data_IF_452213533616
#
_entry.id   IF_452213533616
#
_cell.length_a   1.000
_cell.length_b   1.000
_cell.length_c   1.000
_cell.angle_alpha   90.00
_cell.angle_beta   90.00
_cell.angle_gamma   90.00
#
_symmetry.space_group_name_H-M   'P 1'
#
loop_
_entity.id
_entity.type
_entity.pdbx_description
1 polymer ?
#
# COMPACT_ATOMS: atom_id res chain seq x y z
N UNK A 1 0.73 36.06 -34.22
CA UNK A 1 0.25 36.05 -32.42
C UNK A 1 0.74 35.00 -31.68
N UNK A 2 1.29 35.35 -30.82
CA UNK A 2 2.47 34.50 -30.08
C UNK A 2 1.47 33.12 -28.95
N UNK A 3 1.73 32.21 -29.85
CA UNK A 3 0.88 31.05 -28.56
C UNK A 3 1.24 31.08 -27.18
N UNK A 4 0.37 31.79 -26.31
CA UNK A 4 0.89 31.06 -24.81
C UNK A 4 0.65 29.88 -24.51
N UNK A 5 2.26 29.25 -24.17
CA UNK A 5 2.10 28.13 -23.64
C UNK A 5 1.10 27.77 -22.19
N UNK A 6 0.17 26.96 -22.22
CA UNK A 6 -0.07 26.68 -21.34
C UNK A 6 0.54 26.28 -20.44
N UNK A 7 0.15 27.02 -18.81
CA UNK A 7 1.07 26.42 -17.29
C UNK A 7 0.87 25.12 -17.43
N UNK A 8 2.27 24.77 -16.92
CA UNK A 8 1.96 22.79 -16.52
C UNK A 8 1.12 22.77 -15.54
N UNK A 9 -0.10 22.12 -16.07
CA UNK A 9 -1.00 21.54 -14.45
C UNK A 9 0.35 21.07 -13.83
N UNK A 10 0.31 21.41 -12.59
CA UNK A 10 1.36 20.77 -11.56
C UNK A 10 1.11 19.46 -11.50
N UNK A 11 2.33 18.86 -11.86
CA UNK A 11 2.01 17.45 -11.86
C UNK A 11 1.06 17.05 -10.47
N UNK A 12 0.38 15.63 -10.70
CA UNK A 12 -1.13 14.95 -9.96
C UNK A 12 0.07 14.12 -9.39
N UNK A 13 0.48 14.12 -8.06
CA UNK A 13 1.08 13.34 -7.57
C UNK A 13 0.34 12.02 -7.45
N UNK A 14 0.40 11.06 -8.37
CA UNK A 14 -0.77 9.70 -7.95
C UNK A 14 -0.01 9.28 -6.61
N UNK A 15 -1.22 9.03 -5.68
CA UNK A 15 -1.21 8.63 -4.74
C UNK A 15 -0.51 6.84 -4.27
N UNK A 16 0.45 6.56 -3.58
CA UNK A 16 1.03 5.39 -3.12
C UNK A 16 0.00 4.65 -2.17
N UNK A 17 -0.47 3.08 -2.74
CA UNK A 17 -1.00 2.19 -2.28
C UNK A 17 -0.26 1.29 -1.75
N UNK A 18 0.27 1.36 -0.31
CA UNK A 18 1.01 0.10 0.21
C UNK A 18 0.15 -1.13 0.63
N UNK A 19 0.78 -2.34 0.22
CA UNK A 19 0.21 -3.54 0.65
C UNK A 19 1.06 -4.60 1.19
N UNK A 20 1.05 -4.78 2.08
CA UNK A 20 1.63 -5.56 3.47
C UNK A 20 1.25 -6.89 2.89
N UNK A 21 1.88 -7.97 2.46
CA UNK A 21 1.28 -9.49 2.40
C UNK A 21 1.86 -10.02 3.15
N UNK A 22 1.55 -11.52 4.01
CA UNK A 22 2.11 -12.33 4.77
C UNK A 22 2.49 -13.11 3.82
N UNK A 23 1.71 -13.75 2.81
CA UNK A 23 2.89 -14.82 1.94
C UNK A 23 3.01 -14.28 0.46
N UNK A 24 3.64 -15.27 -0.06
CA UNK A 24 4.19 -14.93 -1.81
C UNK A 24 2.96 -14.93 -2.34
N UNK A 25 1.81 -15.56 -2.42
CA UNK A 25 0.61 -16.18 -3.28
C UNK A 25 -0.19 -14.85 -2.89
N UNK A 26 -0.32 -13.97 -1.94
CA UNK A 26 -0.84 -12.66 -2.10
C UNK A 26 -0.42 -11.86 -3.02
N UNK A 27 1.18 -11.62 -2.84
CA UNK A 27 1.74 -10.45 -3.84
C UNK A 27 1.59 -10.68 -5.36
N UNK A 28 1.81 -11.99 -5.36
CA UNK A 28 1.58 -13.12 -6.56
C UNK A 28 0.33 -12.56 -7.52
N UNK A 29 -0.92 -12.22 -6.59
CA UNK A 29 -1.84 -12.00 -6.97
C UNK A 29 -2.40 -10.44 -6.60
N UNK A 30 -1.99 -9.71 -5.99
CA UNK A 30 -2.01 -8.34 -6.40
C UNK A 30 -1.16 -7.85 -7.49
N UNK A 31 -0.46 -8.75 -7.90
CA UNK A 31 0.91 -7.91 -9.13
C UNK A 31 -0.32 -8.81 -10.31
N UNK A 32 -0.84 -9.75 -10.61
CA UNK A 32 -2.14 -10.02 -11.44
C UNK A 32 -3.11 -9.12 -11.56
N UNK A 33 -3.39 -9.03 -10.50
CA UNK A 33 -4.95 -7.53 -10.20
C UNK A 33 -4.30 -6.13 -11.01
N UNK A 34 -2.95 -5.92 -10.46
CA UNK A 34 -2.18 -4.75 -11.14
C UNK A 34 -2.12 -4.55 -12.74
N UNK A 35 -1.62 -5.78 -13.16
CA UNK A 35 -1.34 -6.16 -14.68
C UNK A 35 -2.94 -6.01 -15.52
N UNK A 36 -3.74 -6.71 -14.74
CA UNK A 36 -5.35 -6.61 -15.55
C UNK A 36 -5.82 -5.48 -15.57
N UNK A 37 -5.98 -4.50 -14.01
CA UNK A 37 -6.63 -3.17 -14.36
C UNK A 37 -5.95 -2.28 -14.67
N UNK A 38 -4.71 -2.34 -14.95
CA UNK A 38 -3.83 -1.18 -15.22
C UNK A 38 -4.29 0.32 -14.74
N UNK A 39 -4.39 0.01 -13.43
CA UNK A 39 -4.98 0.65 -11.88
C UNK A 39 -3.84 1.86 -11.77
N UNK A 40 -3.87 3.19 -12.17
CA UNK A 40 -3.21 4.51 -12.27
C UNK A 40 -2.77 4.95 -10.61
N UNK A 41 -2.21 3.86 -10.18
CA UNK A 41 -1.96 3.84 -8.87
C UNK A 41 -0.42 2.62 -8.57
N UNK A 42 0.34 3.63 -7.42
CA UNK A 42 1.83 2.35 -7.25
C UNK A 42 0.98 1.61 -6.02
N UNK A 43 0.98 0.30 -6.88
CA UNK A 43 0.86 -0.53 -5.46
C UNK A 43 2.51 -1.17 -4.89
N UNK A 44 2.90 -0.57 -4.22
CA UNK A 44 4.54 -1.50 -3.74
C UNK A 44 3.46 -2.81 -2.30
N UNK A 45 3.37 -3.86 -3.39
CA UNK A 45 3.45 -5.54 -2.33
C UNK A 45 4.86 -5.48 -2.23
N UNK A 46 4.36 -6.22 -0.36
CA UNK A 46 6.05 -6.59 -0.03
C UNK A 46 5.36 -8.17 0.94
N UNK A 47 6.10 -9.27 0.59
CA UNK A 47 6.02 -10.33 1.74
C UNK A 47 6.74 -9.46 3.20
N UNK A 48 5.99 -10.11 4.04
CA UNK A 48 6.53 -9.60 5.38
C UNK A 48 6.39 -11.20 6.55
N UNK A 49 5.46 -12.22 6.19
CA UNK A 49 5.62 -13.00 7.04
C UNK A 49 4.33 -12.71 7.86
N UNK A 50 4.30 -13.64 9.09
CA UNK A 50 3.50 -13.72 10.00
C UNK A 50 3.26 -12.77 10.65
N UNK A 51 4.18 -11.88 10.91
CA UNK A 51 4.30 -10.52 11.29
C UNK A 51 4.32 -9.15 10.41
N UNK A 52 3.68 -8.67 9.92
CA UNK A 52 3.65 -6.84 10.00
C UNK A 52 3.23 -6.12 10.81
N UNK A 53 4.13 -5.38 11.34
CA UNK A 53 4.08 -4.56 12.91
C UNK A 53 4.24 -3.21 12.27
N UNK A 54 3.78 -2.20 12.54
CA UNK A 54 3.78 -0.83 12.85
C UNK A 54 5.03 -0.05 12.50
N UNK A 55 6.25 -1.26 13.77
CA UNK A 55 7.53 -0.59 13.61
C UNK A 55 8.05 -1.10 12.28
N UNK A 56 7.88 -2.22 11.42
CA UNK A 56 8.06 -2.71 10.15
C UNK A 56 7.88 -1.43 9.23
N UNK A 57 6.50 -1.06 9.17
CA UNK A 57 6.03 -0.33 8.13
C UNK A 57 6.54 0.95 8.43
N UNK A 58 6.66 1.64 9.40
CA UNK A 58 7.59 2.42 9.79
C UNK A 58 8.88 2.78 9.36
N UNK A 59 9.48 1.83 9.54
CA UNK A 59 11.16 1.34 8.59
C UNK A 59 11.21 0.90 7.40
N UNK A 60 10.24 0.77 6.25
CA UNK A 60 10.00 0.52 5.32
C UNK A 60 9.77 1.79 4.30
N UNK A 61 9.02 2.45 5.06
CA UNK A 61 8.37 3.57 4.61
C UNK A 61 9.36 4.99 4.54
N UNK A 62 10.89 4.28 5.73
CA UNK A 62 11.64 5.75 6.12
C UNK A 62 12.61 5.23 4.98
N UNK A 63 12.16 6.82 4.04
CA UNK A 63 13.42 7.18 2.71
C UNK A 63 12.57 7.26 1.86
N UNK A 64 11.24 6.39 1.79
CA UNK A 64 9.96 6.64 0.51
C UNK A 64 9.57 7.80 0.57
N UNK A 65 8.87 8.15 -0.52
CA UNK A 65 8.12 9.45 -0.90
C UNK A 65 7.29 9.05 -0.52
N UNK A 66 6.42 9.71 0.79
CA UNK A 66 5.34 9.50 1.27
C UNK A 66 4.01 10.65 0.82
N UNK A 67 3.46 10.53 0.30
CA UNK A 67 2.29 11.37 0.31
C UNK A 67 0.89 11.35 0.90
N UNK A 68 0.52 12.36 1.42
CA UNK A 68 -0.96 12.87 2.41
C UNK A 68 -1.92 11.86 2.20
N UNK A 69 -1.72 11.61 0.91
CA UNK A 69 -3.43 10.41 0.31
C UNK A 69 -2.75 9.17 0.45
N UNK A 70 -1.68 8.23 0.35
CA UNK A 70 -0.77 7.10 0.57
C UNK A 70 -2.15 6.28 1.78
N UNK A 71 -2.19 5.26 1.09
CA UNK A 71 -2.86 3.88 2.21
C UNK A 71 -2.28 2.74 2.21
N UNK A 72 -2.64 2.66 3.54
CA UNK A 72 -1.68 1.91 3.83
C UNK A 72 -2.83 0.40 3.97
N UNK A 73 -2.58 -0.93 3.30
CA UNK A 73 -3.66 -1.84 3.14
C UNK A 73 -2.40 -3.06 3.65
N UNK A 74 -3.31 -3.72 4.40
CA UNK A 74 -3.03 -5.05 5.35
C UNK A 74 -3.83 -6.33 5.04
N UNK A 75 -3.11 -7.41 4.32
CA UNK A 75 -3.49 -8.61 3.73
C UNK A 75 -2.54 -9.77 4.96
N UNK A 76 -3.98 -10.14 5.11
CA UNK A 76 -3.46 -11.77 6.25
C UNK A 76 -5.00 -12.95 5.87
N UNK A 77 -4.51 -13.75 5.96
CA UNK A 77 -5.26 -15.36 5.46
C UNK A 77 -5.88 -15.07 7.10
N UNK A 78 -7.19 -15.33 6.54
CA UNK A 78 -8.11 -14.67 7.56
C UNK A 78 -8.38 -16.44 8.62
N UNK A 79 -7.64 -17.31 8.23
CA UNK A 79 -7.61 -18.73 8.77
C UNK A 79 -7.07 -18.83 10.08
N UNK A 80 -6.47 -17.89 10.95
CA UNK A 80 -5.90 -18.02 12.10
C UNK A 80 -6.61 -17.11 13.12
N UNK A 81 -7.41 -17.97 14.06
CA UNK A 81 -7.95 -16.83 14.94
C UNK A 81 -7.23 -15.80 15.66
N UNK A 82 -6.11 -16.13 15.88
CA UNK A 82 -4.97 -15.46 16.23
C UNK A 82 -4.48 -13.72 15.31
N UNK A 83 -4.97 -13.94 13.89
CA UNK A 83 -5.07 -12.48 13.26
C UNK A 83 -5.97 -11.98 13.31
N UNK A 84 -7.13 -12.61 13.72
CA UNK A 84 -8.55 -11.77 13.99
C UNK A 84 -8.27 -10.80 15.74
N UNK A 85 -7.66 -11.90 16.57
CA UNK A 85 -7.43 -11.35 17.98
C UNK A 85 -6.66 -10.78 17.61
N UNK A 86 -5.20 -10.36 17.17
CA UNK A 86 -4.59 -9.25 16.55
C UNK A 86 -5.16 -8.06 15.78
N UNK A 87 -6.14 -7.88 15.22
CA UNK A 87 -6.59 -7.20 14.39
C UNK A 87 -7.16 -6.64 15.32
N UNK A 88 -8.76 -7.10 16.17
CA UNK A 88 -9.32 -6.28 17.27
C UNK A 88 -8.26 -5.45 18.62
N UNK A 89 -7.51 -5.72 18.80
CA UNK A 89 -6.48 -5.50 19.48
C UNK A 89 -6.04 -3.96 18.77
N UNK A 90 -5.82 -3.49 17.38
CA UNK A 90 -5.36 -2.62 16.73
C UNK A 90 -6.25 -1.71 17.09
N UNK A 91 -7.46 -2.36 16.63
CA UNK A 91 -9.15 -1.13 17.16
C UNK A 91 -9.17 -0.36 17.80
N UNK A 92 -8.57 -1.10 19.28
CA UNK A 92 -9.43 -0.60 20.78
C UNK A 92 -8.60 0.67 21.18
N UNK A 93 -7.34 1.01 20.36
CA UNK A 93 -6.57 1.91 19.93
C UNK A 93 -7.33 3.34 19.61
N UNK A 94 -8.07 3.15 18.81
CA UNK A 94 -8.26 4.65 17.83
C UNK A 94 -9.32 5.43 18.63
#
# INVERSE_FOLDING_TARGET
>A
MARKRSASKGKKINPHFWVFCEGKTEEAYIASLRSKYCIPIDIVSKMVGNKITDRFIREYKRGKPIHKKDKDFLIYDADVPETLARLRALKLLS
#
